data_IF_408178048175
#
_entry.id   IF_408178048175
#
_cell.length_a   1.000
_cell.length_b   1.000
_cell.length_c   1.000
_cell.angle_alpha   90.00
_cell.angle_beta   90.00
_cell.angle_gamma   90.00
#
_symmetry.space_group_name_H-M   'P 1'
#
loop_
_entity.id
_entity.type
_entity.pdbx_description
1 polymer ?
#
# COMPACT_ATOMS: atom_id res chain seq x y z
N UNK A 1 -7.51 -10.83 0.04
CA UNK A 1 -6.71 -9.66 -0.56
C UNK A 1 -6.98 -8.43 -0.44
N UNK A 2 -5.16 -8.57 -0.11
CA UNK A 2 -5.21 -7.24 0.93
C UNK A 2 -5.09 -5.79 0.13
N UNK A 3 -5.30 -5.64 -0.88
CA UNK A 3 -5.59 -4.43 -1.48
C UNK A 3 -6.82 -3.70 -0.42
N UNK A 4 -7.68 -4.70 -0.69
CA UNK A 4 -9.08 -4.07 -0.76
C UNK A 4 -9.58 -3.49 1.31
N UNK A 5 -7.86 -3.90 2.07
CA UNK A 5 -8.01 -3.91 3.24
C UNK A 5 -7.58 -2.47 3.57
N UNK A 6 -6.47 -2.36 2.62
CA UNK A 6 -5.78 -1.17 2.65
C UNK A 6 -6.65 0.10 2.17
N UNK A 7 -6.75 0.09 0.99
CA UNK A 7 -8.32 1.21 0.39
C UNK A 7 -9.34 1.22 1.79
N UNK A 8 -9.74 0.49 2.64
CA UNK A 8 -10.65 0.46 3.37
C UNK A 8 -10.03 1.25 4.58
N UNK A 9 -8.75 0.99 5.34
CA UNK A 9 -8.41 1.97 5.92
C UNK A 9 -8.01 3.31 5.48
N UNK A 10 -7.55 3.56 4.58
CA UNK A 10 -7.30 5.23 3.37
C UNK A 10 -8.35 5.74 2.95
N UNK A 11 -9.67 5.43 2.81
CA UNK A 11 -10.71 5.88 2.56
C UNK A 11 -11.39 6.65 4.12
N UNK A 12 -11.15 6.54 5.39
CA UNK A 12 -11.68 6.67 6.48
C UNK A 12 -10.83 7.40 7.19
N UNK A 13 -9.99 8.03 6.04
CA UNK A 13 -8.58 9.09 6.78
C UNK A 13 -9.53 10.47 6.78
N UNK A 14 -9.49 11.39 7.40
CA UNK A 14 -10.07 12.69 7.10
C UNK A 14 -9.25 13.01 5.96
N UNK A 15 -9.81 13.77 5.07
CA UNK A 15 -8.47 15.11 3.91
C UNK A 15 -8.54 13.35 2.86
N UNK A 16 -8.25 12.62 2.91
CA UNK A 16 -8.93 11.47 1.84
C UNK A 16 -10.20 11.81 1.06
N UNK A 17 -10.27 11.81 -0.46
CA UNK A 17 -11.47 12.53 -1.23
C UNK A 17 -11.30 11.57 -2.50
N UNK A 18 -10.78 10.40 -2.68
CA UNK A 18 -11.17 9.03 -3.28
C UNK A 18 -9.91 8.12 -3.22
N UNK A 19 -10.25 6.82 -3.23
CA UNK A 19 -9.31 5.60 -3.79
C UNK A 19 -9.90 4.86 -4.57
N UNK A 20 -8.88 4.24 -5.22
CA UNK A 20 -9.43 2.92 -6.19
C UNK A 20 -8.18 1.78 -5.80
N UNK A 21 -8.23 0.67 -6.30
CA UNK A 21 -7.60 -0.58 -6.52
C UNK A 21 -7.06 -0.64 -8.28
N UNK A 22 -5.49 -0.85 -7.62
CA UNK A 22 -5.43 -1.04 -9.22
C UNK A 22 -3.89 -2.32 -9.35
N UNK A 23 -3.32 -1.57 -10.36
CA UNK A 23 -2.08 -2.49 -10.83
C UNK A 23 -0.76 -1.59 -10.84
N UNK A 24 0.04 -1.90 -10.46
CA UNK A 24 1.25 -0.66 -10.91
C UNK A 24 2.86 -1.41 -10.69
N UNK A 25 3.69 -1.16 -11.25
CA UNK A 25 5.43 -1.13 -10.84
C UNK A 25 5.97 -2.51 -11.97
N UNK A 26 4.58 -2.97 -12.70
CA UNK A 26 5.11 -3.99 -13.75
C UNK A 26 5.76 -3.53 -14.92
N UNK A 27 5.86 -4.54 -16.31
CA UNK A 27 5.77 -4.02 -17.79
C UNK A 27 4.80 -4.31 -18.01
N UNK A 28 3.33 -5.17 -17.92
CA UNK A 28 2.31 -5.56 -18.86
C UNK A 28 1.32 -4.51 -19.01
N UNK A 29 0.74 -4.20 -20.27
CA UNK A 29 0.02 -3.07 -20.38
C UNK A 29 -1.78 -3.42 -20.48
N UNK A 30 -2.40 -2.82 -19.55
CA UNK A 30 -3.70 -3.05 -19.00
C UNK A 30 -3.40 -4.38 -18.80
N UNK A 31 -3.08 -5.10 -17.65
CA UNK A 31 -3.09 -6.67 -17.06
C UNK A 31 -4.57 -6.83 -16.89
N UNK A 32 -5.33 -7.89 -16.99
CA UNK A 32 -6.46 -8.35 -16.15
C UNK A 32 -5.74 -9.10 -14.80
N UNK A 33 -6.86 -9.36 -13.59
CA UNK A 33 -6.45 -9.49 -12.80
C UNK A 33 -5.97 -11.19 -12.48
N UNK A 34 -6.26 -12.22 -13.65
CA UNK A 34 -5.71 -13.35 -13.41
C UNK A 34 -3.86 -13.17 -13.99
N UNK A 35 -3.83 -12.00 -15.15
CA UNK A 35 -2.61 -12.42 -15.31
C UNK A 35 -1.78 -11.75 -14.39
N UNK A 36 -2.09 -10.44 -13.54
CA UNK A 36 -1.08 -9.99 -12.51
C UNK A 36 -1.66 -11.43 -11.53
N UNK A 37 -2.40 -12.11 -11.10
CA UNK A 37 -2.28 -13.51 -9.96
C UNK A 37 -1.34 -13.98 -10.47
N UNK A 38 -0.81 -14.45 -12.02
CA UNK A 38 0.17 -15.43 -12.36
C UNK A 38 1.50 -15.40 -11.99
N UNK A 39 1.74 -13.83 -11.52
CA UNK A 39 2.87 -13.19 -11.18
C UNK A 39 3.81 -13.08 -12.15
N UNK A 40 3.47 -13.43 -13.24
CA UNK A 40 4.30 -12.82 -14.86
C UNK A 40 4.36 -11.42 -15.28
N UNK A 41 3.41 -10.28 -15.20
CA UNK A 41 3.37 -8.96 -15.29
C UNK A 41 4.34 -8.18 -13.91
N UNK A 42 4.70 -8.63 -13.45
CA UNK A 42 5.32 -7.80 -12.34
C UNK A 42 5.08 -6.45 -11.42
N UNK A 43 3.41 -6.64 -11.77
CA UNK A 43 2.82 -5.40 -11.35
C UNK A 43 2.50 -5.70 -10.04
N UNK A 44 2.60 -4.94 -8.41
CA UNK A 44 1.71 -4.91 -7.89
C UNK A 44 0.37 -4.67 -7.41
N UNK A 45 -0.60 -5.43 -6.89
CA UNK A 45 -1.86 -4.72 -6.45
C UNK A 45 -1.54 -3.24 -5.49
N UNK A 46 -2.03 -2.76 -5.90
CA UNK A 46 -2.08 -0.80 -5.37
C UNK A 46 -3.50 -0.28 -5.03
N UNK A 47 -2.90 0.56 -3.97
CA UNK A 47 -4.31 1.53 -3.46
C UNK A 47 -3.93 2.79 -4.14
N UNK A 48 -4.92 3.48 -5.01
CA UNK A 48 -4.20 4.86 -5.30
C UNK A 48 -4.80 5.44 -4.30
N UNK A 49 -4.50 6.55 -4.24
CA UNK A 49 -5.08 7.83 -2.84
C UNK A 49 -5.02 9.12 -3.42
N UNK A 50 -6.11 9.92 -3.80
CA UNK A 50 -6.39 10.69 -3.94
C UNK A 50 -7.10 11.82 -2.72
N UNK A 51 -6.31 12.99 -2.28
CA UNK A 51 -6.06 13.67 -0.79
C UNK A 51 -6.22 15.18 -1.48
N UNK A 52 -6.85 15.72 -0.10
CA UNK A 52 -6.47 17.11 -0.51
C UNK A 52 -5.40 17.95 0.76
N UNK A 53 -4.43 17.98 0.41
CA UNK A 53 -2.97 18.52 0.92
C UNK A 53 -3.52 19.42 2.27
N UNK A 54 -4.48 20.15 2.12
CA UNK A 54 -5.05 21.10 3.25
C UNK A 54 -5.46 20.69 4.51
N UNK A 55 -5.97 19.42 4.35
CA UNK A 55 -7.04 18.74 5.26
C UNK A 55 -5.89 17.28 6.04
N UNK A 56 -4.71 16.70 4.92
CA UNK A 56 -4.16 15.56 5.63
C UNK A 56 -3.01 16.19 4.36
N UNK A 57 -1.92 15.96 5.49
CA UNK A 57 -0.30 15.20 4.40
C UNK A 57 -0.04 14.23 3.97
N UNK A 58 0.74 14.39 2.67
CA UNK A 58 1.50 12.69 2.36
C UNK A 58 2.12 11.87 3.58
N UNK A 59 2.64 12.60 4.66
CA UNK A 59 3.02 12.19 5.87
C UNK A 59 2.40 11.41 6.20
N UNK A 60 1.28 12.19 6.73
CA UNK A 60 0.23 11.17 7.63
C UNK A 60 -0.42 10.07 6.95
N UNK A 61 -0.20 10.16 6.12
CA UNK A 61 -1.10 9.10 4.51
C UNK A 61 0.19 8.07 4.74
N UNK A 62 1.51 8.43 4.58
CA UNK A 62 2.21 7.28 4.48
C UNK A 62 2.82 6.62 6.15
N UNK A 63 2.54 7.31 7.32
CA UNK A 63 2.51 6.99 8.78
C UNK A 63 1.50 5.96 8.79
N UNK A 64 0.18 6.56 8.14
CA UNK A 64 -0.97 5.18 8.23
C UNK A 64 -0.34 3.91 7.88
N UNK A 65 0.07 4.13 6.57
CA UNK A 65 0.68 2.86 5.63
C UNK A 65 1.46 2.41 6.58
N UNK A 66 2.28 2.85 7.06
CA UNK A 66 3.48 2.13 8.02
C UNK A 66 2.93 0.89 9.17
N UNK A 67 1.75 1.82 9.55
CA UNK A 67 1.44 0.83 10.75
C UNK A 67 -0.13 0.11 10.31
N UNK A 68 -0.35 -0.10 9.11
CA UNK A 68 -1.43 -0.84 8.85
C UNK A 68 -0.83 -2.14 8.60
N UNK A 69 0.17 -1.97 8.23
CA UNK A 69 0.58 -3.69 7.12
C UNK A 69 2.43 -4.06 8.08
N UNK A 70 2.26 -5.49 8.06
CA UNK A 70 3.87 -6.00 7.76
C UNK A 70 4.58 -5.87 7.00
N UNK A 71 5.49 -4.55 6.76
CA UNK A 71 6.67 -4.04 5.51
C UNK A 71 7.56 -5.49 5.73
N UNK A 72 7.72 -5.79 6.09
CA UNK A 72 8.98 -7.25 6.43
C UNK A 72 8.91 -8.28 6.02
N UNK A 73 7.69 -8.11 4.65
CA UNK A 73 7.11 -9.73 4.39
C UNK A 73 7.62 -10.18 3.03
N UNK A 74 8.42 -9.30 2.54
CA UNK A 74 8.99 -9.97 1.19
C UNK A 74 7.84 -9.79 0.13
N UNK A 75 8.20 -10.79 -0.97
CA UNK A 75 7.23 -10.96 -1.50
C UNK A 75 5.73 -11.50 -1.11
N UNK A 76 5.14 -11.43 0.00
CA UNK A 76 3.62 -11.87 0.49
C UNK A 76 3.27 -10.19 1.15
N UNK A 77 1.72 -10.91 2.42
CA UNK A 77 1.34 -9.77 2.88
C UNK A 77 0.14 -11.10 3.48
N UNK A 78 0.57 -11.78 5.08
CA UNK A 78 -0.30 -12.38 5.50
C UNK A 78 -0.51 -13.50 4.87
N UNK A 79 -1.59 -14.08 4.72
CA UNK A 79 -1.78 -15.13 3.77
C UNK A 79 -1.55 -14.94 1.99
N UNK A 80 -2.01 -14.35 1.84
CA UNK A 80 -1.41 -13.58 0.54
C UNK A 80 0.08 -13.72 -0.32
N UNK A 81 0.51 -14.85 -0.95
CA UNK A 81 1.49 -15.08 -1.22
C UNK A 81 2.14 -14.94 -3.06
N UNK A 82 3.04 -13.64 -3.39
CA UNK A 82 3.39 -13.79 -4.65
C UNK A 82 3.86 -12.43 -4.51
N UNK A 83 4.38 -12.24 -5.80
CA UNK A 83 5.09 -11.07 -5.76
C UNK A 83 4.03 -9.74 -6.23
N UNK A 84 2.52 -9.78 -6.83
CA UNK A 84 1.57 -8.87 -6.94
C UNK A 84 1.03 -8.22 -5.03
N UNK A 85 1.88 -9.16 -4.07
CA UNK A 85 0.95 -9.06 -2.76
C UNK A 85 2.57 -7.78 -2.11
N UNK A 86 3.09 -8.04 -2.53
CA UNK A 86 4.64 -7.35 -2.09
C UNK A 86 4.58 -5.86 -1.91
N UNK A 87 5.15 -5.52 -0.41
CA UNK A 87 4.60 -3.97 0.09
C UNK A 87 5.24 -3.17 -0.94
N UNK A 88 4.39 -1.87 -1.49
CA UNK A 88 4.90 -0.87 -2.22
C UNK A 88 4.33 0.70 -1.95
N UNK A 89 5.57 1.44 -2.10
CA UNK A 89 4.84 2.95 -2.15
C UNK A 89 5.62 3.23 -3.99
N UNK A 90 4.16 3.77 -4.47
CA UNK A 90 4.76 4.77 -5.77
C UNK A 90 4.56 6.23 -5.55
N UNK A 91 5.10 6.74 -5.96
CA UNK A 91 5.21 8.35 -5.38
C UNK A 91 5.07 9.10 -6.73
N UNK A 92 4.61 9.94 -6.92
CA UNK A 92 4.25 10.80 -8.18
C UNK A 92 5.62 11.60 -8.84
N UNK A 93 6.23 11.71 -7.70
CA UNK A 93 7.96 12.78 -8.10
C UNK A 93 8.87 12.44 -7.24
N UNK A 94 10.09 12.84 -7.64
CA UNK A 94 11.14 12.35 -6.49
C UNK A 94 11.01 13.08 -5.17
N UNK A 95 10.22 14.17 -5.01
CA UNK A 95 9.75 14.53 -3.59
C UNK A 95 8.91 13.98 -2.97
N UNK A 96 7.67 13.87 -3.33
CA UNK A 96 7.24 12.85 -2.43
C UNK A 96 7.98 10.78 -1.96
N UNK A 97 8.69 10.67 -3.18
CA UNK A 97 9.52 9.63 -2.80
C UNK A 97 10.67 9.70 -1.66
N UNK A 98 11.38 11.00 -2.30
CA UNK A 98 12.67 11.13 -0.96
C UNK A 98 11.56 11.07 0.81
N UNK A 99 10.75 11.96 0.60
CA UNK A 99 9.61 11.67 1.93
C UNK A 99 9.33 10.39 2.11
N UNK A 100 9.20 9.90 1.17
CA UNK A 100 8.11 8.05 1.41
C UNK A 100 9.87 7.41 2.26
N UNK A 101 11.01 7.48 1.95
CA UNK A 101 12.69 7.00 2.02
C UNK A 101 12.39 7.63 3.30
N UNK A 102 12.54 8.49 4.09
CA UNK A 102 12.90 9.10 5.01
C UNK A 102 11.85 8.93 6.26
N UNK A 103 10.17 8.69 5.83
CA UNK A 103 9.68 7.67 6.71
C UNK A 103 9.62 6.67 6.70
N UNK A 104 10.26 5.57 5.85
CA UNK A 104 10.70 4.54 5.87
C UNK A 104 11.80 4.30 6.50
N UNK A 105 13.19 5.17 6.67
CA UNK A 105 14.03 4.52 7.76
C UNK A 105 13.38 5.09 9.44
N UNK A 106 12.58 6.26 9.61
CA UNK A 106 11.87 6.22 10.74
C UNK A 106 11.46 5.15 11.64
N UNK A 107 10.73 4.55 10.38
CA UNK A 107 9.85 3.33 10.67
C UNK A 107 10.51 2.28 11.17
N UNK A 108 12.04 2.04 10.09
CA UNK A 108 13.17 1.05 10.55
C UNK A 108 13.10 0.98 11.43
N UNK A 109 13.92 2.07 11.97
CA UNK A 109 14.00 2.39 13.66
C UNK A 109 13.71 1.77 15.07
N UNK A 110 12.08 2.11 14.59
CA UNK A 110 11.55 1.95 15.79
C UNK A 110 10.86 0.19 15.35
N UNK A 111 10.56 -0.20 14.42
CA UNK A 111 10.65 -1.85 14.32
C UNK A 111 11.78 -2.99 14.91
N UNK A 112 12.93 -2.09 14.15
CA UNK A 112 14.09 -2.65 14.96
C UNK A 112 14.36 -3.09 16.30
N UNK A 113 13.98 -1.54 16.92
CA UNK A 113 14.07 -2.11 18.39
C UNK A 113 12.71 -3.09 18.89
N UNK A 114 11.76 -3.69 18.30
CA UNK A 114 10.71 -4.30 18.29
C UNK A 114 11.02 -5.97 18.05
N UNK A 115 12.50 -5.90 17.78
CA UNK A 115 13.04 -7.05 16.96
C UNK A 115 12.63 -7.71 15.44
N UNK A 116 12.01 -6.37 14.76
CA UNK A 116 11.71 -7.16 13.27
C UNK A 116 12.78 -7.26 12.88
N UNK A 117 12.85 -7.73 11.12
CA UNK A 117 13.46 -7.72 10.78
C UNK A 117 13.44 -6.71 9.47
N UNK A 118 14.12 -6.57 8.52
CA UNK A 118 14.34 -4.91 7.43
C UNK A 118 12.54 -5.29 6.65
N UNK A 119 12.81 -3.63 6.76
CA UNK A 119 11.51 -3.19 5.59
C UNK A 119 11.89 -3.85 4.41
N UNK A 120 11.05 -4.48 3.65
CA UNK A 120 11.32 -4.58 2.23
C UNK A 120 9.89 -4.17 1.24
N UNK A 121 9.48 -3.18 1.48
CA UNK A 121 8.98 -2.33 0.52
C UNK A 121 9.38 -1.43 -0.18
N UNK A 122 9.19 -1.88 -1.42
CA UNK A 122 9.78 -1.18 -2.81
C UNK A 122 8.89 0.45 -2.87
N UNK A 123 10.48 1.00 -3.02
CA UNK A 123 10.18 2.60 -3.08
C UNK A 123 10.00 2.73 -4.44
N UNK A 124 9.55 3.72 -5.31
CA UNK A 124 9.88 4.02 -6.55
C UNK A 124 9.00 5.09 -6.98
N UNK A 125 9.26 5.83 -8.07
CA UNK A 125 8.66 6.81 -8.62
C UNK A 125 7.55 6.24 -9.90
N UNK A 126 5.98 6.14 -9.75
CA UNK A 126 5.26 5.53 -10.85
C UNK A 126 5.52 6.36 -12.11
N UNK A 127 5.59 4.67 -13.20
CA UNK A 127 5.48 4.47 -13.97
C UNK A 127 4.38 4.37 -14.46
N UNK A 128 3.65 3.44 -14.23
CA UNK A 128 2.13 3.54 -15.05
C UNK A 128 1.42 2.98 -13.75
N UNK A 129 0.27 3.30 -13.73
CA UNK A 129 -1.12 2.51 -13.16
C UNK A 129 -1.89 2.19 -13.91
N UNK A 130 -2.73 0.76 -13.81
CA UNK A 130 -4.05 0.46 -14.43
C UNK A 130 -4.98 0.13 -13.27
N UNK A 131 -6.20 0.85 -13.47
CA UNK A 131 -7.13 0.41 -12.64
C UNK A 131 -7.91 -1.10 -12.28
N UNK A 132 -7.63 -1.38 -11.60
CA UNK A 132 -8.02 -2.72 -11.46
C UNK A 132 -9.98 -2.54 -11.89
N UNK A 133 -10.86 -4.09 -11.97
CA UNK A 133 -11.99 -4.56 -12.39
C UNK A 133 -13.02 -3.52 -11.45
N UNK A 134 -14.28 -3.29 -11.96
CA UNK A 134 -14.91 -2.83 -11.19
C UNK A 134 -15.13 -3.44 -9.69
N UNK A 135 -15.54 -4.76 -9.76
CA UNK A 135 -15.55 -5.50 -9.08
C UNK A 135 -14.98 -5.39 -7.56
N UNK A 136 -13.86 -5.02 -7.91
CA UNK A 136 -12.19 -4.99 -6.61
C UNK A 136 -12.45 -3.33 -6.09
N UNK A 137 -12.86 -2.36 -7.14
CA UNK A 137 -13.24 -0.87 -6.55
C UNK A 137 -14.29 -1.29 -5.35
N UNK A 138 -13.64 -0.54 -4.03
CA UNK A 138 -14.75 -0.33 -3.10
C UNK A 138 -15.05 -1.48 -2.36
N UNK A 139 -14.37 -2.33 -2.82
CA UNK A 139 -15.22 -4.16 -2.18
C UNK A 139 -15.48 -4.02 -0.77
N UNK A 140 -15.07 -3.74 0.08
CA UNK A 140 -15.46 -3.88 1.67
C UNK A 140 -16.71 -2.74 1.78
N UNK A 141 -16.81 -1.88 1.43
CA UNK A 141 -18.26 -1.14 0.96
C UNK A 141 -19.10 -1.68 0.74
N UNK A 142 -19.12 -2.40 -0.73
CA UNK A 142 -20.15 -3.20 -1.33
C UNK A 142 -20.36 -4.53 -0.28
N UNK A 143 -19.38 -5.50 -0.08
CA UNK A 143 -19.68 -6.50 1.27
C UNK A 143 -18.95 -5.91 2.94
N UNK A 144 -20.00 -5.52 3.54
CA UNK A 144 -19.30 -4.75 4.57
C UNK A 144 -18.52 -6.16 5.72
N UNK A 145 -19.65 -7.60 5.77
CA UNK A 145 -19.11 -9.01 5.45
C UNK A 145 -17.79 -9.69 5.21
N UNK A 146 -17.20 -8.67 4.11
CA UNK A 146 -15.93 -9.78 3.84
C UNK A 146 -14.82 -9.43 4.73
N UNK A 147 -13.99 -10.98 4.28
CA UNK A 147 -12.63 -11.24 5.36
C UNK A 147 -12.05 -9.65 5.41
N UNK A 148 -11.60 -9.41 6.32
CA UNK A 148 -11.05 -7.92 6.72
C UNK A 148 -9.55 -8.72 7.84
N UNK A 149 -8.29 -8.76 7.21
CA UNK A 149 -7.69 -9.52 8.29
C UNK A 149 -6.06 -8.59 8.34
N UNK A 150 -6.67 -7.07 8.17
CA UNK A 150 -5.80 -6.62 7.62
C UNK A 150 -5.04 -5.97 9.46
N UNK A 151 -3.66 -6.32 10.30
CA UNK A 151 -3.18 -5.61 11.41
C UNK A 151 -1.44 -5.37 11.29
N UNK A 152 -1.57 -4.24 11.28
CA UNK A 152 -0.01 -3.98 11.89
C UNK A 152 0.70 -4.84 12.85
N UNK A 153 2.37 -4.77 12.79
CA UNK A 153 2.74 -5.37 13.44
C UNK A 153 2.86 -4.65 15.04
N UNK A 154 2.06 -4.12 15.44
CA UNK A 154 1.79 -3.32 16.61
C UNK A 154 2.99 -2.31 16.88
N UNK A 155 3.95 -1.82 16.10
CA UNK A 155 4.49 -0.63 16.47
C UNK A 155 4.15 0.80 15.81
N UNK A 156 4.17 1.86 16.57
CA UNK A 156 3.62 2.71 16.41
C UNK A 156 4.66 3.54 15.66
N UNK A 157 4.26 4.79 14.71
CA UNK A 157 5.12 5.57 14.41
C UNK A 157 5.88 6.67 15.42
N UNK A 158 6.94 6.98 15.59
CA UNK A 158 7.61 7.82 16.80
C UNK A 158 6.75 9.33 16.79
N UNK A 159 6.41 9.88 17.63
CA UNK A 159 5.57 10.95 17.41
C UNK A 159 6.40 11.71 17.49
N UNK A 160 6.23 13.16 17.05
CA UNK A 160 7.55 14.08 16.84
C UNK A 160 7.54 15.21 17.52
#
# INVERSE_FOLDING_TARGET
MYKRQVERRLWNLQGVKLTSVGYAGGTSINPSYEEVCSGSTGHAEVVKVVFDPLEISLKEILISFWEMHDPTQGMRQGNDIGSQYRSVIYANNEEDLNLAKSTLETYQQEISKAGFGPITTELKVLNNYYLAEEYHQQYLQKNPNGYCGIGGIGCSFPEQ
#
